data_IF_525287152812
#
_entry.id   IF_525287152812
#
_cell.length_a   1.000
_cell.length_b   1.000
_cell.length_c   1.000
_cell.angle_alpha   90.00
_cell.angle_beta   90.00
_cell.angle_gamma   90.00
#
_symmetry.space_group_name_H-M   'P 1'
#
loop_
_entity.id
_entity.type
_entity.pdbx_description
1 polymer ?
#
# COMPACT_ATOMS: atom_id res chain seq x y z
N UNK A 1 1.52 -81.60 -43.67
CA UNK A 1 2.86 -81.49 -43.12
C UNK A 1 3.14 -80.50 -41.98
N UNK A 2 3.89 -80.20 -41.38
CA UNK A 2 3.95 -79.42 -40.42
C UNK A 2 3.00 -79.15 -39.19
N UNK A 3 3.50 -79.33 -38.13
CA UNK A 3 4.11 -79.60 -36.83
C UNK A 3 4.07 -78.44 -35.87
N UNK A 4 4.14 -78.21 -34.43
CA UNK A 4 4.83 -77.49 -33.42
C UNK A 4 3.25 -76.13 -33.32
N UNK A 5 2.98 -75.69 -32.26
CA UNK A 5 3.84 -75.57 -30.56
C UNK A 5 2.96 -75.24 -29.40
N UNK A 6 3.01 -76.43 -28.43
CA UNK A 6 3.35 -75.77 -27.18
C UNK A 6 3.02 -74.36 -26.71
N UNK A 7 2.66 -75.02 -25.37
CA UNK A 7 1.68 -73.80 -24.61
C UNK A 7 2.82 -72.66 -23.35
N UNK A 8 2.06 -72.00 -22.89
CA UNK A 8 3.24 -71.36 -21.63
C UNK A 8 2.59 -70.23 -21.25
N UNK A 9 2.21 -69.75 -20.22
CA UNK A 9 2.66 -69.49 -19.37
C UNK A 9 1.75 -68.85 -18.34
N UNK A 10 2.23 -68.98 -16.74
CA UNK A 10 1.34 -68.37 -15.67
C UNK A 10 2.05 -66.74 -15.37
N UNK A 11 0.67 -65.95 -15.29
CA UNK A 11 1.16 -64.93 -14.45
C UNK A 11 0.92 -64.39 -12.88
N UNK A 12 1.91 -64.02 -12.23
CA UNK A 12 2.20 -64.49 -11.15
C UNK A 12 1.59 -62.69 -10.36
N UNK A 13 1.71 -62.99 -9.08
CA UNK A 13 1.64 -61.08 -8.13
C UNK A 13 0.61 -60.63 -7.83
N UNK A 14 -0.59 -60.72 -7.11
CA UNK A 14 -1.34 -59.45 -6.75
C UNK A 14 -1.65 -59.41 -5.53
N UNK A 15 -0.58 -59.06 -4.44
CA UNK A 15 -0.75 -59.22 -3.41
C UNK A 15 -1.67 -57.88 -2.66
N UNK A 16 -2.83 -57.57 -2.10
CA UNK A 16 -3.39 -56.76 -1.05
C UNK A 16 -2.71 -55.83 -0.21
N UNK A 17 -2.48 -54.81 -0.23
CA UNK A 17 -1.54 -53.96 0.48
C UNK A 17 -1.67 -54.08 1.64
N UNK A 18 -1.07 -53.71 2.80
CA UNK A 18 -0.82 -53.44 3.83
C UNK A 18 -1.94 -52.20 4.48
N UNK A 19 -3.19 -51.69 4.49
CA UNK A 19 -4.16 -50.87 5.13
C UNK A 19 -2.53 -50.61 6.94
N UNK A 20 -2.95 -49.23 6.32
CA UNK A 20 -1.96 -48.06 7.51
C UNK A 20 -2.75 -47.87 8.85
N UNK A 21 -2.22 -48.52 10.31
CA UNK A 21 -2.54 -48.35 11.21
C UNK A 21 -2.88 -46.97 11.73
N UNK A 22 -3.84 -46.58 12.53
CA UNK A 22 -4.41 -45.26 12.73
C UNK A 22 -3.32 -44.40 13.86
N UNK A 23 -2.95 -43.28 13.14
CA UNK A 23 -1.95 -42.06 13.77
C UNK A 23 -2.60 -41.53 15.27
N UNK A 24 -1.64 -41.79 16.38
CA UNK A 24 -2.45 -41.52 17.72
C UNK A 24 -2.81 -40.04 17.15
N UNK A 25 -3.84 -39.28 17.92
CA UNK A 25 -4.09 -38.00 18.03
C UNK A 25 -2.51 -36.63 18.61
N UNK A 26 -2.07 -35.94 17.78
CA UNK A 26 -0.72 -35.46 18.85
C UNK A 26 -1.90 -34.02 19.50
N UNK A 27 -1.47 -34.03 20.98
CA UNK A 27 -1.72 -33.40 22.18
C UNK A 27 -1.70 -31.63 21.39
N UNK A 28 -2.43 -30.73 21.53
CA UNK A 28 -1.83 -29.59 20.39
C UNK A 28 -1.39 -29.01 22.16
N UNK A 29 -0.53 -27.94 22.25
CA UNK A 29 0.26 -27.12 23.23
C UNK A 29 -0.76 -26.04 23.48
N UNK A 30 -1.33 -25.25 24.18
CA UNK A 30 -2.22 -24.45 24.78
C UNK A 30 -1.21 -23.13 24.40
N UNK A 31 -0.97 -21.92 23.89
CA UNK A 31 -0.42 -20.62 23.71
C UNK A 31 0.02 -20.26 25.30
N UNK A 32 0.94 -19.44 25.48
CA UNK A 32 1.27 -18.93 26.51
C UNK A 32 0.84 -17.32 26.62
N UNK A 33 0.38 -17.54 27.66
CA UNK A 33 -0.53 -16.02 28.57
C UNK A 33 0.69 -14.84 28.24
N UNK A 34 0.95 -13.86 27.87
CA UNK A 34 1.58 -12.61 28.47
C UNK A 34 2.16 -12.62 29.71
N UNK A 35 3.40 -11.95 30.23
CA UNK A 35 3.88 -12.34 31.66
C UNK A 35 3.19 -10.85 31.82
N UNK A 36 2.46 -10.72 32.72
CA UNK A 36 2.13 -8.94 32.58
C UNK A 36 2.86 -8.64 34.10
N UNK A 37 4.20 -8.12 34.10
CA UNK A 37 4.92 -7.80 35.23
C UNK A 37 4.33 -6.32 35.76
N UNK A 38 3.85 -7.05 36.83
CA UNK A 38 3.44 -4.96 37.39
C UNK A 38 4.90 -4.28 37.99
N UNK A 39 4.97 -3.23 37.71
CA UNK A 39 5.61 -2.17 38.48
C UNK A 39 5.95 -2.28 39.91
N UNK A 40 6.95 -2.34 40.36
CA UNK A 40 7.11 -2.83 41.99
C UNK A 40 7.47 -0.95 42.59
N UNK A 41 6.78 -1.01 43.73
CA UNK A 41 6.42 0.59 43.62
C UNK A 41 7.47 0.72 44.64
N UNK A 42 9.00 1.91 44.29
CA UNK A 42 9.92 2.14 45.17
C UNK A 42 9.66 3.25 45.91
N UNK A 43 9.29 2.70 47.22
CA UNK A 43 9.40 4.11 48.28
C UNK A 43 10.37 4.70 48.63
N UNK A 44 10.77 5.71 48.21
CA UNK A 44 11.81 6.92 48.72
C UNK A 44 11.01 7.95 49.52
N UNK A 45 11.72 7.79 50.96
CA UNK A 45 11.57 8.71 51.91
C UNK A 45 12.58 9.67 51.74
N UNK A 46 12.42 11.02 51.79
CA UNK A 46 13.10 12.10 52.32
C UNK A 46 12.94 12.84 52.08
N UNK A 47 13.39 14.18 53.03
CA UNK A 47 13.17 15.00 54.24
C UNK A 47 12.69 16.54 53.85
N UNK A 48 11.99 17.00 55.10
CA UNK A 48 11.32 18.43 54.46
C UNK A 48 12.06 19.61 54.45
N UNK A 49 12.23 20.49 53.73
CA UNK A 49 12.44 21.66 54.23
C UNK A 49 13.31 22.28 53.58
N UNK A 50 13.64 23.18 52.21
CA UNK A 50 14.11 24.94 52.36
C UNK A 50 13.32 24.77 50.61
N UNK A 51 12.94 26.86 51.18
CA UNK A 51 12.71 27.17 49.83
C UNK A 51 13.40 27.70 49.22
N UNK A 52 14.11 28.13 48.13
CA UNK A 52 15.27 28.63 47.11
C UNK A 52 14.43 29.48 45.67
N UNK A 53 14.57 30.75 45.66
CA UNK A 53 13.69 31.10 44.58
C UNK A 53 14.31 30.89 43.02
N UNK A 54 13.34 31.14 42.05
CA UNK A 54 13.50 31.85 40.92
C UNK A 54 14.90 31.39 39.88
N UNK A 55 14.57 30.12 38.92
CA UNK A 55 14.73 31.00 37.61
C UNK A 55 13.39 30.00 36.40
N UNK A 56 12.66 31.05 36.18
CA UNK A 56 11.74 30.26 34.80
C UNK A 56 12.68 30.43 34.02
N UNK A 57 12.90 28.95 33.32
CA UNK A 57 14.21 28.71 32.33
C UNK A 57 12.78 28.16 30.84
N UNK A 58 12.18 29.16 30.29
CA UNK A 58 11.40 28.68 29.11
C UNK A 58 11.82 28.22 27.87
N UNK A 59 11.77 27.59 27.19
CA UNK A 59 12.16 26.84 26.28
C UNK A 59 13.09 25.61 26.47
N UNK A 60 13.56 24.64 25.14
CA UNK A 60 12.95 24.15 24.27
C UNK A 60 11.66 22.60 25.01
N UNK A 61 11.06 22.90 23.93
CA UNK A 61 10.24 21.44 23.79
C UNK A 61 10.47 20.75 22.53
N UNK A 62 11.27 19.95 22.42
CA UNK A 62 12.04 19.82 21.38
C UNK A 62 12.52 18.41 20.90
N UNK A 63 12.82 17.46 22.17
CA UNK A 63 13.69 16.49 22.15
C UNK A 63 12.86 15.35 22.95
N UNK A 64 11.86 15.52 23.78
CA UNK A 64 11.08 14.52 24.08
C UNK A 64 10.61 13.36 22.58
N UNK A 65 9.82 13.88 22.02
CA UNK A 65 9.50 13.24 20.76
C UNK A 65 11.08 12.32 20.43
N UNK A 66 11.86 12.90 20.25
CA UNK A 66 13.37 12.30 19.90
C UNK A 66 13.50 11.26 20.17
N UNK A 67 13.13 11.54 22.13
CA UNK A 67 13.26 10.15 22.80
C UNK A 67 12.63 9.30 22.30
N UNK A 68 10.96 9.25 22.42
CA UNK A 68 10.49 8.47 22.71
C UNK A 68 10.22 7.76 21.04
N UNK A 69 10.95 8.32 19.88
CA UNK A 69 10.92 7.67 18.60
C UNK A 69 12.15 7.06 18.36
N UNK A 70 13.07 7.10 19.09
CA UNK A 70 14.58 6.66 19.06
C UNK A 70 14.58 5.45 20.01
N UNK A 71 13.56 5.52 21.40
CA UNK A 71 13.18 4.20 22.32
C UNK A 71 12.15 2.92 21.22
N UNK A 72 11.44 3.77 20.60
CA UNK A 72 10.27 2.81 19.59
C UNK A 72 11.41 2.05 18.58
N UNK A 73 12.16 2.35 17.96
CA UNK A 73 13.00 1.83 16.89
C UNK A 73 13.69 1.07 17.77
N UNK A 74 14.66 1.29 19.11
CA UNK A 74 15.55 0.51 19.93
C UNK A 74 14.40 -1.10 20.13
N UNK A 75 13.70 -0.82 20.15
CA UNK A 75 12.25 -1.45 20.54
C UNK A 75 12.42 -2.76 19.21
N UNK A 76 11.31 -2.15 18.30
CA UNK A 76 11.78 -3.10 17.04
C UNK A 76 12.88 -3.55 16.40
N UNK A 77 14.06 -3.03 16.21
CA UNK A 77 15.29 -3.63 16.31
C UNK A 77 15.83 -4.84 17.31
N UNK A 78 15.46 -4.71 18.49
CA UNK A 78 15.38 -5.81 19.44
C UNK A 78 14.51 -7.10 19.16
N UNK A 79 13.02 -7.13 18.99
CA UNK A 79 12.79 -7.84 18.32
C UNK A 79 12.71 -8.67 17.32
N UNK A 80 13.51 -7.59 16.22
CA UNK A 80 13.83 -8.07 14.91
C UNK A 80 15.18 -9.27 15.14
N UNK A 81 15.86 -8.62 16.41
CA UNK A 81 17.13 -9.88 16.60
C UNK A 81 16.64 -10.87 17.05
N UNK A 82 15.57 -10.75 17.58
CA UNK A 82 15.01 -12.26 18.14
C UNK A 82 14.60 -12.96 16.97
N UNK A 83 14.22 -12.46 16.49
CA UNK A 83 13.50 -13.15 15.00
C UNK A 83 14.45 -13.56 14.48
N UNK A 84 15.43 -12.98 14.13
CA UNK A 84 16.77 -13.58 13.97
C UNK A 84 17.50 -14.60 14.36
N UNK A 85 17.24 -14.64 15.94
CA UNK A 85 18.05 -15.80 16.53
C UNK A 85 16.95 -17.59 16.32
N UNK A 86 15.58 -16.73 15.83
CA UNK A 86 14.75 -18.26 15.55
C UNK A 86 15.23 -18.69 14.21
N UNK A 87 15.34 -17.76 13.50
CA UNK A 87 15.77 -18.22 11.87
C UNK A 87 16.89 -19.20 11.83
N UNK A 88 18.18 -18.54 12.35
CA UNK A 88 19.44 -19.44 12.14
C UNK A 88 19.31 -20.85 12.94
N UNK A 89 18.21 -21.40 14.03
CA UNK A 89 17.85 -22.44 13.91
C UNK A 89 17.16 -23.64 13.27
N UNK A 90 16.69 -22.94 11.86
CA UNK A 90 16.19 -23.40 10.42
C UNK A 90 17.41 -23.13 9.74
N UNK A 91 18.37 -22.79 9.90
CA UNK A 91 20.00 -22.56 9.09
C UNK A 91 19.67 -21.45 7.96
N UNK A 92 18.37 -20.96 8.38
CA UNK A 92 17.89 -19.44 7.35
C UNK A 92 19.41 -18.66 8.13
N UNK A 93 20.24 -17.94 6.57
CA UNK A 93 21.43 -17.03 7.43
C UNK A 93 20.17 -15.46 6.67
N UNK A 94 20.29 -14.35 7.63
CA UNK A 94 19.67 -13.31 7.62
C UNK A 94 20.49 -11.96 7.85
N UNK A 95 20.77 -10.59 7.18
CA UNK A 95 20.88 -9.98 7.51
C UNK A 95 19.98 -8.27 7.24
N UNK A 96 20.01 -7.51 7.67
CA UNK A 96 19.06 -6.70 8.32
C UNK A 96 20.10 -5.21 7.93
N UNK A 97 19.59 -4.32 7.11
CA UNK A 97 20.44 -3.00 7.67
C UNK A 97 19.03 -2.09 7.60
N UNK A 98 19.29 -1.23 8.65
CA UNK A 98 17.78 -0.54 8.93
C UNK A 98 18.65 1.23 8.92
N UNK A 99 18.23 2.14 8.59
CA UNK A 99 18.74 3.38 8.98
C UNK A 99 17.61 4.46 9.78
N UNK A 100 17.81 5.37 10.04
CA UNK A 100 16.94 5.86 11.08
C UNK A 100 17.30 7.04 11.64
N UNK A 101 17.11 8.60 11.01
CA UNK A 101 17.90 9.53 11.72
C UNK A 101 19.50 9.47 10.54
N UNK A 102 20.73 9.51 11.75
CA UNK A 102 21.83 9.51 11.05
C UNK A 102 22.32 7.76 11.83
N UNK A 103 21.16 6.82 12.29
CA UNK A 103 22.04 5.51 12.86
C UNK A 103 21.45 5.08 11.73
N UNK A 104 22.57 3.74 12.03
CA UNK A 104 22.56 2.74 11.18
C UNK A 104 22.35 1.26 11.95
N UNK A 105 21.50 0.34 11.91
CA UNK A 105 21.44 -0.52 12.67
C UNK A 105 21.46 -1.58 11.82
N UNK A 106 22.36 -2.54 12.33
CA UNK A 106 22.87 -4.18 11.75
C UNK A 106 22.08 -5.20 12.35
N UNK A 107 20.69 -5.72 12.39
CA UNK A 107 19.74 -6.82 12.81
C UNK A 107 20.31 -8.25 11.85
N UNK A 108 20.11 -9.27 12.50
CA UNK A 108 20.47 -10.20 11.53
C UNK A 108 21.08 -12.12 12.66
N UNK A 109 21.34 -13.12 11.59
CA UNK A 109 21.89 -13.96 12.15
C UNK A 109 23.94 -13.75 12.48
N UNK A 110 24.43 -14.48 13.12
CA UNK A 110 25.72 -14.30 13.49
C UNK A 110 26.42 -13.93 12.06
N UNK A 111 26.46 -14.67 10.74
CA UNK A 111 26.82 -14.68 9.68
C UNK A 111 26.51 -13.58 8.77
N UNK A 112 25.40 -13.53 8.77
CA UNK A 112 24.75 -12.04 8.81
C UNK A 112 25.16 -10.76 8.55
N UNK A 113 25.43 -10.71 9.97
CA UNK A 113 25.96 -9.47 10.67
C UNK A 113 27.16 -9.57 10.41
N UNK A 114 28.26 -10.52 10.60
CA UNK A 114 29.56 -10.78 10.33
C UNK A 114 29.78 -10.30 8.77
N UNK A 115 28.86 -10.56 7.94
CA UNK A 115 28.62 -10.22 6.56
C UNK A 115 28.90 -8.76 6.37
N UNK A 116 27.66 -8.03 6.77
CA UNK A 116 27.51 -6.89 6.63
C UNK A 116 28.34 -5.63 7.11
N UNK A 117 28.90 -6.28 8.85
CA UNK A 117 29.85 -5.25 9.18
C UNK A 117 31.55 -5.35 8.89
N UNK A 118 31.79 -7.07 8.21
CA UNK A 118 32.81 -6.91 7.29
C UNK A 118 32.73 -5.56 5.90
N UNK A 119 31.78 -5.50 5.08
CA UNK A 119 31.40 -5.51 3.83
C UNK A 119 30.46 -3.72 4.47
N UNK A 120 31.36 -2.64 4.85
CA UNK A 120 30.52 -1.09 5.43
C UNK A 120 30.76 -0.46 4.06
N UNK A 121 30.80 -1.02 3.32
CA UNK A 121 30.64 -0.23 1.62
C UNK A 121 28.92 -0.50 1.65
N UNK A 122 28.03 -1.82 1.86
CA UNK A 122 27.01 -1.96 1.60
C UNK A 122 25.85 -0.77 2.84
N UNK A 123 26.81 -0.65 4.24
CA UNK A 123 25.84 0.35 4.83
C UNK A 123 26.16 1.61 4.85
N UNK A 124 27.33 2.09 3.71
CA UNK A 124 27.14 3.50 3.01
C UNK A 124 26.80 3.49 2.10
N UNK A 125 26.68 2.50 1.12
CA UNK A 125 25.77 2.49 -0.20
C UNK A 125 24.10 2.44 0.14
N UNK A 126 23.87 1.89 1.08
CA UNK A 126 22.12 1.74 1.46
C UNK A 126 21.95 3.24 2.09
N UNK A 127 22.68 3.90 3.05
CA UNK A 127 22.69 5.15 3.52
C UNK A 127 22.98 5.73 2.61
N UNK A 128 23.58 6.26 1.40
CA UNK A 128 23.36 6.81 0.41
C UNK A 128 22.67 6.71 -0.22
N UNK A 129 21.78 5.40 -0.46
CA UNK A 129 20.62 5.22 -1.12
C UNK A 129 19.44 6.15 -0.68
N UNK A 130 19.44 5.72 0.39
CA UNK A 130 18.34 6.58 1.44
C UNK A 130 18.43 8.26 1.56
N UNK A 131 19.60 8.76 1.73
CA UNK A 131 20.14 10.03 1.54
C UNK A 131 19.68 10.34 -0.08
N UNK A 132 19.79 9.51 -1.07
CA UNK A 132 19.71 10.06 -2.80
C UNK A 132 18.31 9.47 -2.99
N UNK A 133 17.41 9.32 -2.16
CA UNK A 133 16.16 9.23 -2.45
C UNK A 133 15.11 9.91 -1.48
N UNK A 134 15.52 10.45 -0.74
CA UNK A 134 15.39 11.48 0.19
C UNK A 134 15.83 13.03 -0.28
N UNK A 135 16.96 13.09 -0.84
CA UNK A 135 16.96 14.23 -1.72
C UNK A 135 16.29 13.82 -3.17
N UNK A 136 16.22 12.77 -3.65
CA UNK A 136 15.53 13.21 -4.81
C UNK A 136 13.96 13.12 -4.45
N UNK A 137 13.30 12.81 -3.69
CA UNK A 137 11.94 13.52 -3.03
C UNK A 137 12.17 14.93 -2.52
N UNK A 138 13.25 15.42 -2.50
CA UNK A 138 13.44 17.36 -2.45
C UNK A 138 14.07 17.96 -3.14
N UNK A 139 14.58 17.47 -4.32
CA UNK A 139 15.67 17.80 -5.69
C UNK A 139 14.24 17.59 -6.80
N UNK A 140 13.34 16.75 -6.41
CA UNK A 140 12.30 17.28 -6.93
C UNK A 140 11.30 17.61 -5.67
N UNK A 141 11.11 18.77 -5.51
CA UNK A 141 10.35 19.57 -4.47
C UNK A 141 10.25 21.28 -4.63
N UNK A 142 10.90 22.14 -5.19
CA UNK A 142 10.88 23.24 -5.69
C UNK A 142 10.30 23.69 -6.84
N UNK A 143 9.58 23.15 -7.33
CA UNK A 143 8.93 23.32 -8.46
C UNK A 143 7.52 24.72 -8.81
N UNK A 144 7.84 25.36 -8.18
CA UNK A 144 8.25 26.56 -8.85
C UNK A 144 8.99 27.44 -8.01
N UNK A 145 10.54 27.33 -8.31
CA UNK A 145 11.04 27.27 -9.26
C UNK A 145 11.56 25.86 -10.29
N UNK A 146 12.23 24.88 -9.75
CA UNK A 146 12.39 23.32 -10.03
C UNK A 146 12.54 22.10 -9.32
N UNK A 147 13.13 21.03 -9.32
CA UNK A 147 11.47 20.05 -9.93
C UNK A 147 10.62 19.84 -8.76
N UNK A 148 9.71 19.01 -8.75
CA UNK A 148 9.24 18.59 -7.99
C UNK A 148 8.39 16.75 -7.97
N UNK A 149 8.52 15.88 -6.77
CA UNK A 149 8.51 14.48 -6.86
C UNK A 149 7.24 14.03 -5.77
N UNK A 150 7.41 14.58 -4.40
CA UNK A 150 7.42 13.88 -3.36
C UNK A 150 5.34 13.78 -3.36
N UNK A 151 4.91 14.39 -3.71
CA UNK A 151 3.30 14.57 -4.49
C UNK A 151 3.20 13.17 -5.61
N UNK A 152 4.02 12.52 -6.72
CA UNK A 152 4.01 12.11 -7.53
C UNK A 152 3.32 10.79 -7.50
N UNK A 153 2.96 9.50 -6.53
CA UNK A 153 2.59 8.64 -6.26
C UNK A 153 0.85 8.96 -5.76
N UNK A 154 1.00 10.34 -5.19
CA UNK A 154 -0.33 10.92 -4.64
C UNK A 154 -1.54 11.43 -5.59
N UNK A 155 -0.01 12.66 -6.21
CA UNK A 155 -1.12 13.08 -7.61
C UNK A 155 -1.22 11.91 -8.81
N UNK A 156 -0.48 11.16 -9.07
CA UNK A 156 -1.00 10.14 -9.95
C UNK A 156 -2.49 9.43 -9.48
N UNK A 157 -2.62 9.12 -8.02
CA UNK A 157 -3.68 8.47 -7.66
C UNK A 157 -5.05 9.60 -7.47
N UNK A 158 -4.29 10.42 -7.07
CA UNK A 158 -5.39 11.85 -7.35
C UNK A 158 -6.39 12.11 -8.95
N UNK A 159 -5.37 12.15 -9.67
CA UNK A 159 -6.07 12.46 -10.97
C UNK A 159 -6.64 11.27 -11.32
N UNK A 160 -6.40 9.93 -10.59
CA UNK A 160 -7.38 8.65 -11.51
C UNK A 160 -8.61 8.82 -10.64
N UNK A 161 -8.35 8.79 -9.48
CA UNK A 161 -9.92 9.30 -8.38
C UNK A 161 -10.36 10.63 -9.61
N UNK A 162 -10.07 11.84 -9.45
CA UNK A 162 -10.56 12.74 -10.06
C UNK A 162 -11.31 12.26 -11.72
N UNK A 163 -10.26 11.96 -12.43
CA UNK A 163 -11.22 11.17 -13.75
C UNK A 163 -12.08 10.22 -13.57
N UNK A 164 -12.28 9.35 -12.53
CA UNK A 164 -13.22 8.62 -11.90
C UNK A 164 -14.62 9.01 -11.48
N UNK A 165 -14.50 9.99 -10.43
CA UNK A 165 -15.17 10.75 -9.90
C UNK A 165 -16.15 11.82 -10.89
N UNK A 166 -15.29 12.46 -12.03
CA UNK A 166 -16.03 13.32 -13.14
C UNK A 166 -16.59 12.21 -13.90
N UNK A 167 -16.01 11.47 -14.45
CA UNK A 167 -16.87 10.25 -15.40
C UNK A 167 -18.11 9.72 -14.81
N UNK A 168 -17.91 9.53 -13.41
CA UNK A 168 -19.57 8.89 -12.68
C UNK A 168 -20.83 10.00 -12.56
N UNK A 169 -19.85 11.53 -12.67
CA UNK A 169 -20.88 12.61 -12.44
C UNK A 169 -21.01 13.02 -13.99
N UNK A 170 -20.81 12.63 -14.92
CA UNK A 170 -21.04 12.62 -16.45
C UNK A 170 -22.39 11.86 -16.90
N UNK A 171 -21.64 10.37 -16.26
CA UNK A 171 -22.86 9.78 -16.54
C UNK A 171 -23.64 9.50 -15.45
N UNK A 172 -23.93 9.87 -14.36
CA UNK A 172 -25.21 10.96 -13.63
C UNK A 172 -26.19 12.06 -14.13
N UNK A 173 -25.60 13.00 -14.97
CA UNK A 173 -25.72 13.96 -15.53
C UNK A 173 -26.59 13.29 -16.76
N UNK A 174 -25.80 12.90 -17.62
CA UNK A 174 -26.67 11.99 -18.70
C UNK A 174 -27.61 11.67 -18.48
N UNK A 175 -27.60 10.37 -17.82
CA UNK A 175 -29.30 9.58 -17.06
C UNK A 175 -29.97 10.45 -16.56
N UNK A 176 -30.07 11.80 -15.94
CA UNK A 176 -30.79 12.80 -15.33
C UNK A 176 -31.24 13.53 -16.52
N UNK A 177 -30.32 13.67 -17.57
CA UNK A 177 -31.38 14.29 -18.71
C UNK A 177 -31.64 13.32 -19.98
N UNK A 178 -31.55 12.09 -19.82
CA UNK A 178 -32.32 11.22 -20.35
C UNK A 178 -33.50 10.99 -19.83
N UNK A 179 -33.97 11.09 -18.98
CA UNK A 179 -35.47 10.84 -17.70
C UNK A 179 -34.99 9.88 -17.26
N UNK A 180 -33.96 9.35 -17.04
CA UNK A 180 -33.69 7.69 -15.92
C UNK A 180 -33.25 8.36 -14.93
N UNK A 181 -33.53 7.80 -13.58
CA UNK A 181 -32.94 7.71 -12.49
C UNK A 181 -31.48 6.71 -12.04
N UNK A 182 -31.48 5.87 -13.12
CA UNK A 182 -30.08 5.16 -13.07
C UNK A 182 -29.11 5.96 -13.66
N UNK A 183 -27.56 5.62 -13.56
CA UNK A 183 -26.87 6.17 -14.18
C UNK A 183 -26.42 5.40 -15.60
N UNK A 184 -25.82 6.16 -15.84
CA UNK A 184 -25.89 5.67 -17.99
C UNK A 184 -24.49 6.22 -18.76
N UNK A 185 -23.83 5.17 -18.66
CA UNK A 185 -22.25 5.65 -19.44
C UNK A 185 -23.02 6.91 -21.18
N UNK A 186 -21.88 8.01 -20.43
CA UNK A 186 -21.58 8.60 -21.77
C UNK A 186 -21.24 8.03 -23.25
N UNK A 187 -21.95 8.35 -23.97
CA UNK A 187 -21.49 7.92 -25.22
C UNK A 187 -20.36 8.83 -26.41
N UNK A 188 -19.25 9.27 -25.68
CA UNK A 188 -18.13 10.44 -26.22
C UNK A 188 -18.44 10.11 -27.72
N UNK A 189 -17.79 9.11 -28.02
CA UNK A 189 -17.79 9.20 -29.65
C UNK A 189 -19.41 9.14 -30.53
N UNK A 190 -20.21 9.27 -30.16
CA UNK A 190 -21.11 9.70 -30.87
C UNK A 190 -21.99 11.22 -30.55
N UNK A 191 -21.30 11.87 -29.05
CA UNK A 191 -21.69 13.02 -28.99
C UNK A 191 -20.73 13.73 -29.58
N UNK A 192 -19.62 13.59 -29.66
CA UNK A 192 -18.14 13.96 -30.47
C UNK A 192 -18.38 14.21 -32.25
N UNK A 193 -18.96 13.25 -32.82
CA UNK A 193 -19.47 13.18 -34.19
C UNK A 193 -21.12 13.86 -34.15
N UNK A 194 -22.05 14.20 -33.18
CA UNK A 194 -23.07 14.91 -33.61
C UNK A 194 -23.30 15.66 -31.80
N UNK A 195 -22.65 16.50 -32.56
CA UNK A 195 -22.26 17.69 -31.27
C UNK A 195 -23.79 18.26 -30.87
N UNK A 196 -24.41 18.42 -31.93
CA UNK A 196 -26.28 19.03 -32.07
C UNK A 196 -27.31 18.13 -31.31
N UNK A 197 -26.93 16.95 -31.02
CA UNK A 197 -27.78 16.02 -30.65
C UNK A 197 -27.91 16.32 -28.91
N UNK A 198 -27.02 16.36 -28.49
CA UNK A 198 -26.51 16.73 -27.33
C UNK A 198 -25.59 17.40 -26.99
N UNK A 199 -25.72 18.95 -26.55
CA UNK A 199 -24.87 20.24 -26.44
C UNK A 199 -24.73 20.06 -24.38
N UNK A 200 -23.00 20.38 -24.02
CA UNK A 200 -22.94 19.99 -22.50
C UNK A 200 -22.68 21.88 -22.28
N UNK A 201 -23.71 22.46 -21.17
CA UNK A 201 -23.27 23.65 -21.10
C UNK A 201 -22.24 23.38 -19.39
N UNK A 202 -21.77 24.37 -19.37
CA UNK A 202 -21.36 24.53 -17.97
C UNK A 202 -20.02 24.30 -17.71
N UNK A 203 -19.10 23.76 -18.75
CA UNK A 203 -18.01 23.71 -18.70
C UNK A 203 -17.11 25.18 -18.41
N UNK A 204 -15.54 24.54 -18.19
CA UNK A 204 -14.45 26.13 -18.44
C UNK A 204 -14.68 26.78 -19.37
N UNK A 205 -14.21 28.06 -20.05
CA UNK A 205 -14.11 28.23 -20.74
C UNK A 205 -12.88 28.38 -22.01
N UNK A 206 -13.16 27.92 -23.23
CA UNK A 206 -11.86 27.48 -23.74
C UNK A 206 -12.38 25.61 -23.85
N UNK A 207 -12.41 25.20 -22.85
CA UNK A 207 -12.58 23.68 -23.05
C UNK A 207 -13.48 22.73 -23.82
N UNK A 208 -13.61 22.37 -24.48
CA UNK A 208 -14.16 21.27 -25.32
C UNK A 208 -14.58 19.90 -24.46
N UNK A 209 -16.18 19.77 -24.75
CA UNK A 209 -16.34 18.42 -24.07
C UNK A 209 -15.86 16.81 -24.57
N UNK A 210 -14.82 16.51 -23.83
CA UNK A 210 -14.07 15.40 -24.15
C UNK A 210 -14.09 14.08 -22.93
N UNK A 211 -13.25 12.69 -23.32
CA UNK A 211 -13.18 11.97 -22.13
C UNK A 211 -12.81 12.60 -20.79
N UNK A 212 -12.89 12.07 -19.81
CA UNK A 212 -12.36 12.43 -18.28
C UNK A 212 -11.15 12.15 -18.36
N UNK A 213 -10.15 10.97 -19.06
CA UNK A 213 -9.13 10.90 -18.72
C UNK A 213 -8.16 11.90 -20.31
N UNK A 214 -8.71 12.62 -20.85
CA UNK A 214 -8.15 13.29 -21.49
C UNK A 214 -8.00 15.00 -20.96
N UNK A 215 -8.84 15.53 -19.66
CA UNK A 215 -8.06 16.47 -19.30
C UNK A 215 -7.26 16.24 -18.39
N UNK A 216 -6.78 17.64 -18.00
CA UNK A 216 -5.66 17.81 -16.72
C UNK A 216 -6.51 17.62 -15.60
N UNK A 217 -5.46 17.73 -14.71
CA UNK A 217 -6.28 17.65 -13.27
C UNK A 217 -6.56 18.97 -12.76
N UNK A 218 -6.38 20.30 -13.29
CA UNK A 218 -6.77 21.61 -12.99
C UNK A 218 -8.12 21.31 -13.67
N UNK A 219 -8.25 21.31 -14.75
CA UNK A 219 -9.65 21.10 -15.34
C UNK A 219 -10.76 20.32 -14.93
N UNK A 220 -10.05 18.87 -14.51
CA UNK A 220 -10.51 18.09 -13.67
C UNK A 220 -11.51 18.25 -12.18
N UNK A 221 -10.70 18.67 -10.97
CA UNK A 221 -10.90 20.01 -10.27
C UNK A 221 -12.11 20.68 -10.21
N UNK A 222 -11.78 21.67 -11.00
CA UNK A 222 -12.68 22.60 -11.57
C UNK A 222 -14.55 22.18 -11.83
N UNK A 223 -14.03 21.04 -12.96
CA UNK A 223 -15.24 20.73 -12.87
C UNK A 223 -16.13 19.70 -12.42
N UNK A 224 -15.36 19.45 -10.62
CA UNK A 224 -15.62 18.77 -9.57
C UNK A 224 -16.14 20.21 -8.58
N UNK A 225 -15.69 21.14 -9.13
CA UNK A 225 -15.73 22.18 -8.22
C UNK A 225 -17.24 23.06 -8.71
N UNK A 226 -17.54 23.01 -9.59
CA UNK A 226 -18.50 24.13 -10.70
C UNK A 226 -19.43 23.30 -10.86
N UNK A 227 -19.21 21.40 -10.59
CA UNK A 227 -20.38 20.77 -10.91
C UNK A 227 -21.88 21.05 -11.18
N UNK A 228 -22.54 22.37 -9.90
CA UNK A 228 -23.55 22.80 -9.74
C UNK A 228 -23.95 23.46 -11.08
N UNK A 229 -23.36 24.01 -12.11
CA UNK A 229 -23.68 24.17 -12.94
C UNK A 229 -23.45 23.87 -14.68
N UNK A 230 -22.83 22.37 -14.46
CA UNK A 230 -22.58 21.28 -15.52
C UNK A 230 -23.94 20.74 -15.52
N UNK A 231 -24.34 20.81 -17.29
CA UNK A 231 -25.77 20.06 -17.41
C UNK A 231 -25.94 19.73 -19.14
N UNK A 232 -26.15 18.86 -19.53
CA UNK A 232 -26.27 17.77 -20.44
C UNK A 232 -27.91 18.09 -21.00
N UNK A 233 -27.65 18.78 -22.11
CA UNK A 233 -29.10 19.04 -23.16
C UNK A 233 -29.52 18.22 -24.33
N UNK A 234 -30.61 17.47 -24.45
CA UNK A 234 -30.34 16.12 -25.10
C UNK A 234 -31.47 16.72 -26.09
N UNK A 235 -30.97 17.18 -26.79
CA UNK A 235 -31.86 17.71 -28.47
C UNK A 235 -32.66 16.47 -28.97
N UNK A 236 -31.79 15.49 -29.02
CA UNK A 236 -31.57 14.47 -30.10
C UNK A 236 -31.09 13.44 -29.10
N UNK A 237 -31.92 12.40 -28.42
CA UNK A 237 -31.35 11.42 -27.88
C UNK A 237 -30.77 10.11 -28.43
N UNK A 238 -29.53 9.56 -28.04
CA UNK A 238 -28.98 8.55 -28.52
C UNK A 238 -29.58 7.18 -28.10
N UNK A 239 -30.34 6.69 -29.17
CA UNK A 239 -30.94 5.45 -29.13
C UNK A 239 -30.03 4.32 -28.45
N UNK A 240 -29.43 4.00 -27.04
CA UNK A 240 -28.43 2.43 -27.30
C UNK A 240 -30.22 1.60 -27.33
N UNK A 241 -29.57 0.67 -28.63
CA UNK A 241 -30.28 -0.73 -28.19
C UNK A 241 -30.37 -1.51 -27.05
N UNK A 242 -31.37 -1.77 -26.44
CA UNK A 242 -32.12 -2.36 -25.55
C UNK A 242 -31.34 -4.00 -25.14
N UNK A 243 -30.35 -3.85 -24.79
CA UNK A 243 -29.90 -5.22 -24.23
C UNK A 243 -31.26 -5.45 -22.82
N UNK A 244 -32.24 -6.41 -23.72
CA UNK A 244 -33.18 -6.72 -22.46
C UNK A 244 -32.30 -7.99 -21.83
N UNK A 245 -31.88 -8.12 -20.37
CA UNK A 245 -32.01 -8.38 -19.57
C UNK A 245 -32.90 -9.14 -19.03
N UNK A 246 -33.06 -10.70 -19.56
CA UNK A 246 -34.51 -11.74 -19.53
C UNK A 246 -34.32 -12.32 -18.67
N UNK A 247 -35.49 -12.62 -18.18
CA UNK A 247 -35.83 -13.40 -17.07
C UNK A 247 -35.24 -13.35 -15.64
#
# INVERSE_FOLDING_TARGET
MLRRGWAGSAGLAGAPSAEAAPRRPQRARPPLAPFVLRPRAARRRLHSGIMAQVAMSTLPVEDEESSESRMVVTFLMSALESMCKELAKSKAEVACIAVYETDVFVVGTERGRAFVNSRKDFQKDFVKYCVEEEEKAAEMHKMKSTPQASRMSVDAVEIETLRKTVEDYFCFCYGKALGKSTVVPVPYEKMLRDQSAVVVQGLPEGVAFKHPENYDLATLKWILENKAGISFIIKRPFLEPRKHLGK
#
